data_IF_287383490856
#
_entry.id   IF_287383490856
#
_cell.length_a   1.000
_cell.length_b   1.000
_cell.length_c   1.000
_cell.angle_alpha   90.00
_cell.angle_beta   90.00
_cell.angle_gamma   90.00
#
_symmetry.space_group_name_H-M   'P 1'
#
loop_
_entity.id
_entity.type
_entity.pdbx_description
1 polymer ?
#
# COMPACT_ATOMS: atom_id res chain seq x y z
N UNK A 1 -18.47 -9.55 -5.36
CA UNK A 1 -17.82 -9.83 -3.79
C UNK A 1 -16.69 -11.37 -4.00
N UNK A 2 -15.71 -11.37 -3.09
CA UNK A 2 -15.01 -12.37 -2.55
C UNK A 2 -15.60 -12.83 -1.47
N UNK A 3 -16.10 -13.88 -1.99
CA UNK A 3 -16.18 -14.58 -0.25
C UNK A 3 -15.07 -15.46 0.55
N UNK A 4 -14.95 -15.20 2.00
CA UNK A 4 -13.99 -15.72 2.63
C UNK A 4 -14.00 -16.94 2.45
N UNK A 5 -13.24 -18.28 1.67
CA UNK A 5 -13.21 -19.72 2.33
C UNK A 5 -13.14 -19.86 3.39
N UNK A 6 -13.89 -20.48 4.26
CA UNK A 6 -13.76 -20.98 5.79
C UNK A 6 -12.33 -21.86 5.95
N UNK A 7 -11.54 -21.57 6.22
CA UNK A 7 -10.64 -22.10 6.96
C UNK A 7 -10.76 -23.20 8.00
N UNK A 8 -10.59 -24.53 8.16
CA UNK A 8 -10.45 -25.28 9.30
C UNK A 8 -10.16 -24.77 10.78
N UNK A 9 -10.96 -24.81 11.37
CA UNK A 9 -10.71 -24.57 13.07
C UNK A 9 -9.16 -25.19 13.19
N UNK A 10 -8.16 -24.50 13.66
CA UNK A 10 -7.27 -24.92 14.40
C UNK A 10 -5.94 -24.78 13.53
N UNK A 11 -5.38 -24.42 12.54
CA UNK A 11 -4.48 -24.69 11.98
C UNK A 11 -3.63 -23.17 11.20
N UNK A 12 -4.76 -22.10 11.07
CA UNK A 12 -4.30 -20.83 10.20
C UNK A 12 -3.88 -19.67 11.11
N UNK A 13 -2.90 -19.40 10.58
CA UNK A 13 -2.12 -18.14 11.47
C UNK A 13 -2.13 -16.95 10.78
N UNK A 14 -3.01 -16.06 10.96
CA UNK A 14 -2.88 -15.04 10.39
C UNK A 14 -1.61 -14.05 9.55
N UNK A 15 -1.12 -13.59 7.95
CA UNK A 15 0.07 -13.34 7.97
C UNK A 15 -0.34 -11.65 7.62
N UNK A 16 0.24 -10.94 8.89
CA UNK A 16 -0.10 -9.38 9.38
C UNK A 16 1.54 -8.55 8.64
N UNK A 17 1.30 -7.87 7.76
CA UNK A 17 2.31 -6.60 7.41
C UNK A 17 2.08 -5.42 8.23
N UNK A 18 3.51 -5.02 9.08
CA UNK A 18 3.47 -3.92 9.45
C UNK A 18 4.36 -2.86 8.79
N UNK A 19 4.01 -1.34 8.54
CA UNK A 19 4.92 -0.50 8.10
C UNK A 19 4.87 0.36 9.81
N UNK A 20 6.41 0.49 9.73
CA UNK A 20 6.44 1.07 11.50
C UNK A 20 7.04 2.12 10.65
N UNK A 21 6.95 3.68 11.47
CA UNK A 21 7.94 4.19 11.19
C UNK A 21 9.13 4.17 11.76
N UNK A 22 10.57 4.63 11.36
CA UNK A 22 11.88 4.39 12.57
C UNK A 22 11.59 5.17 12.93
N UNK A 23 11.17 6.42 13.77
CA UNK A 23 11.69 7.49 14.72
C UNK A 23 10.39 7.22 15.87
N UNK A 24 9.64 6.13 15.59
CA UNK A 24 8.61 6.32 16.75
C UNK A 24 7.97 4.59 16.84
N UNK A 25 6.94 4.20 16.33
CA UNK A 25 6.50 2.74 16.29
C UNK A 25 7.46 2.08 16.16
N UNK A 26 8.87 2.11 15.24
CA UNK A 26 10.03 0.97 15.12
C UNK A 26 10.89 1.22 16.38
N UNK A 27 10.94 2.18 16.84
CA UNK A 27 11.65 2.39 18.22
C UNK A 27 10.45 1.69 19.23
N UNK A 28 9.62 1.92 19.10
CA UNK A 28 8.69 1.36 20.54
C UNK A 28 9.05 -0.06 20.08
N UNK A 29 8.92 -0.59 18.59
CA UNK A 29 8.66 -2.41 19.02
C UNK A 29 10.47 -2.66 19.14
N UNK A 30 11.35 -1.93 18.91
CA UNK A 30 12.64 -2.45 19.52
C UNK A 30 12.61 -2.11 20.90
N UNK A 31 11.80 -1.43 21.66
CA UNK A 31 12.03 -1.33 23.44
C UNK A 31 10.89 -2.30 24.02
N UNK A 32 9.84 -2.70 22.80
CA UNK A 32 8.87 -4.22 23.24
C UNK A 32 9.79 -5.32 23.62
N UNK A 33 10.60 -5.56 22.52
CA UNK A 33 11.84 -6.69 22.53
C UNK A 33 12.89 -6.59 23.24
N UNK A 34 13.27 -4.79 23.75
CA UNK A 34 14.56 -5.42 24.99
C UNK A 34 13.67 -5.51 26.16
N UNK A 35 12.24 -5.16 26.32
CA UNK A 35 11.52 -5.52 28.03
C UNK A 35 11.05 -6.80 28.13
N UNK A 36 11.34 -7.40 26.53
CA UNK A 36 10.69 -8.90 26.92
C UNK A 36 9.10 -8.79 26.73
N UNK A 37 8.34 -7.87 26.29
CA UNK A 37 7.34 -8.49 25.85
C UNK A 37 6.54 -9.06 24.97
N UNK A 38 5.84 -10.23 25.33
CA UNK A 38 5.28 -11.02 24.48
C UNK A 38 4.26 -10.52 23.96
N UNK A 39 4.16 -10.74 22.48
CA UNK A 39 2.68 -10.48 21.56
C UNK A 39 3.04 -11.35 20.08
N UNK A 40 1.78 -11.48 19.70
CA UNK A 40 1.92 -12.57 18.14
C UNK A 40 2.71 -12.48 17.41
N UNK A 41 3.43 -13.58 17.27
CA UNK A 41 4.51 -13.76 16.06
C UNK A 41 3.53 -13.85 14.45
N UNK A 42 2.84 -13.13 14.08
CA UNK A 42 1.96 -13.30 13.18
C UNK A 42 2.68 -12.17 12.04
N UNK A 43 3.31 -11.20 12.60
CA UNK A 43 3.66 -9.71 12.29
C UNK A 43 4.91 -9.95 11.31
N UNK A 44 4.93 -9.38 10.39
CA UNK A 44 6.35 -8.72 9.62
C UNK A 44 6.06 -7.77 10.16
N UNK A 45 7.54 -7.40 10.01
CA UNK A 45 7.85 -5.39 10.25
C UNK A 45 8.28 -4.90 9.00
N UNK A 46 8.27 -3.88 8.46
CA UNK A 46 8.70 -3.78 7.11
C UNK A 46 9.08 -1.79 8.13
N UNK A 47 10.63 -1.61 8.06
CA UNK A 47 10.76 -0.24 8.65
C UNK A 47 10.57 0.97 7.15
N UNK A 48 10.16 1.58 7.75
CA UNK A 48 9.81 2.75 6.58
C UNK A 48 10.69 4.23 7.72
N UNK A 49 11.29 5.32 6.84
CA UNK A 49 11.55 6.81 7.27
C UNK A 49 10.78 7.25 8.08
N UNK A 50 9.56 6.93 7.60
CA UNK A 50 8.46 7.87 8.01
C UNK A 50 6.82 7.22 7.17
N UNK A 51 5.91 7.41 8.32
CA UNK A 51 4.44 7.01 8.16
C UNK A 51 4.19 7.70 6.22
N UNK A 52 4.34 8.68 6.71
CA UNK A 52 3.81 9.36 4.80
C UNK A 52 4.42 8.50 4.09
N UNK A 53 5.40 7.58 3.92
CA UNK A 53 6.59 7.51 2.79
C UNK A 53 5.15 6.03 2.47
N UNK A 54 4.22 5.74 3.48
CA UNK A 54 3.01 4.34 2.41
C UNK A 54 2.53 4.63 1.99
N UNK A 55 2.73 4.40 -0.05
CA UNK A 55 1.65 4.18 -0.41
C UNK A 55 0.47 3.64 -0.28
N UNK A 56 -0.92 3.85 -0.70
CA UNK A 56 -1.77 2.79 -1.15
C UNK A 56 -1.02 1.28 -1.62
N UNK A 57 -0.69 1.85 -2.76
CA UNK A 57 -0.15 0.52 -3.45
C UNK A 57 1.04 -0.51 -2.40
N UNK A 58 1.68 0.06 -2.00
CA UNK A 58 2.54 -0.90 -1.42
C UNK A 58 1.17 -1.55 -0.40
N UNK A 59 0.28 -1.45 0.07
CA UNK A 59 -1.29 -2.06 0.77
C UNK A 59 -1.85 -3.11 -0.11
N UNK A 60 -1.92 -2.48 -0.55
CA UNK A 60 -2.76 -3.96 -2.07
C UNK A 60 -1.81 -4.34 -2.36
N UNK A 61 -0.45 -4.42 -2.71
CA UNK A 61 0.29 -5.14 -3.31
C UNK A 61 0.67 -6.41 -1.87
N UNK A 62 0.97 -5.80 -0.83
CA UNK A 62 0.56 -6.93 0.67
C UNK A 62 -0.33 -7.83 0.19
N UNK A 63 -1.37 -7.57 0.62
CA UNK A 63 -2.69 -8.32 -0.18
C UNK A 63 -2.74 -9.14 -1.32
N UNK A 64 -1.89 -9.08 -2.06
CA UNK A 64 -1.64 -9.64 -3.42
C UNK A 64 -0.66 -10.41 -3.01
N UNK A 65 0.53 -10.16 -2.13
CA UNK A 65 1.23 -11.09 -1.64
C UNK A 65 0.47 -11.98 -0.93
N UNK A 66 -0.71 -12.63 -0.21
CA UNK A 66 -1.43 -13.18 0.85
C UNK A 66 -1.23 -12.16 1.71
N UNK A 67 -1.14 -11.32 2.14
CA UNK A 67 -1.08 -10.64 3.78
C UNK A 67 -2.91 -10.87 3.86
N UNK A 68 -3.13 -11.29 5.02
CA UNK A 68 -4.77 -11.10 5.54
C UNK A 68 -4.74 -9.69 6.08
N UNK A 69 -3.89 -9.12 6.77
CA UNK A 69 -3.92 -7.59 7.32
C UNK A 69 -2.82 -6.84 7.21
N UNK A 70 -2.68 -5.21 6.98
CA UNK A 70 -1.95 -4.49 7.11
C UNK A 70 -1.73 -3.58 8.29
N UNK A 71 -0.46 -3.60 9.21
CA UNK A 71 -0.69 -2.56 10.12
C UNK A 71 0.41 -1.15 10.14
N UNK A 72 -0.27 -0.08 9.82
CA UNK A 72 0.57 1.28 9.88
C UNK A 72 0.72 1.77 10.97
N UNK A 73 2.37 1.97 11.60
CA UNK A 73 2.66 2.86 12.76
C UNK A 73 3.09 4.17 12.46
N UNK A 74 2.40 4.92 12.95
CA UNK A 74 2.92 6.75 12.59
C UNK A 74 3.24 6.82 13.97
N UNK A 75 3.68 8.44 14.30
CA UNK A 75 4.17 9.31 14.85
C UNK A 75 2.47 10.11 15.61
N UNK A 76 2.49 9.85 16.77
CA UNK A 76 1.49 10.39 17.20
C UNK A 76 1.13 11.92 16.38
N UNK A 77 0.00 12.62 16.00
CA UNK A 77 0.09 13.96 15.23
C UNK A 77 0.61 14.86 15.87
N UNK A 78 1.67 15.70 15.63
CA UNK A 78 2.27 17.01 15.45
C UNK A 78 3.65 16.59 16.42
N UNK A 79 3.81 15.24 16.48
CA UNK A 79 5.12 14.68 16.65
C UNK A 79 6.12 14.51 15.54
N UNK A 80 5.46 13.95 14.43
CA UNK A 80 6.60 13.83 13.21
C UNK A 80 7.80 14.58 12.79
N UNK A 81 8.80 13.23 13.18
CA UNK A 81 10.24 13.89 12.65
C UNK A 81 10.34 14.71 11.38
N UNK A 82 9.57 14.19 10.69
CA UNK A 82 9.31 15.33 9.48
C UNK A 82 7.80 16.15 9.25
N UNK A 83 7.79 16.72 10.44
CA UNK A 83 6.73 17.32 10.44
C UNK A 83 5.01 17.25 10.35
N UNK A 84 4.92 16.75 8.90
CA UNK A 84 4.08 16.39 8.18
C UNK A 84 3.59 15.11 7.86
N UNK A 85 4.34 13.97 7.83
CA UNK A 85 4.32 12.61 7.63
C UNK A 85 3.06 12.10 8.23
N UNK A 86 3.07 11.97 9.34
CA UNK A 86 1.70 11.65 9.54
C UNK A 86 0.31 12.24 9.52
N UNK A 87 0.22 13.14 8.73
CA UNK A 87 -1.10 13.70 8.72
C UNK A 87 -0.76 13.16 6.64
N UNK A 88 0.08 13.36 6.59
CA UNK A 88 -0.47 12.34 4.70
C UNK A 88 -0.57 11.25 4.76
N UNK A 89 0.17 10.77 5.43
CA UNK A 89 -0.63 9.08 5.60
C UNK A 89 -2.07 8.99 6.00
N UNK A 90 -2.27 9.83 7.37
CA UNK A 90 -3.67 9.66 8.00
C UNK A 90 -5.05 10.41 6.47
N UNK A 91 -4.74 11.15 5.48
CA UNK A 91 -5.27 11.81 4.37
C UNK A 91 -5.58 10.37 3.32
N UNK A 92 -4.21 9.64 3.28
CA UNK A 92 -3.70 8.92 2.51
C UNK A 92 -5.11 7.33 2.75
N UNK A 93 -4.78 7.30 4.07
CA UNK A 93 -5.53 6.18 4.74
C UNK A 93 -6.84 6.14 4.55
N UNK A 94 -7.72 7.09 4.40
CA UNK A 94 -8.81 7.88 4.38
C UNK A 94 -9.31 7.04 3.42
N UNK A 95 -8.81 7.79 2.39
CA UNK A 95 -9.16 7.09 0.50
C UNK A 95 -9.27 5.77 0.77
N UNK A 96 -7.74 4.89 0.86
CA UNK A 96 -7.55 3.65 0.84
C UNK A 96 -8.78 2.93 1.37
N UNK A 97 -9.30 3.50 2.85
CA UNK A 97 -10.42 2.74 3.35
C UNK A 97 -11.85 2.30 2.32
N UNK A 98 -11.70 3.64 1.70
CA UNK A 98 -12.63 3.96 0.52
C UNK A 98 -12.58 2.80 -1.01
N UNK A 99 -11.39 3.12 -1.23
CA UNK A 99 -10.72 1.74 -2.08
C UNK A 99 -10.90 0.59 -1.54
N UNK A 100 -10.36 0.44 -0.71
CA UNK A 100 -10.82 -1.25 0.07
C UNK A 100 -12.47 -1.59 0.14
N UNK A 101 -13.32 -0.31 0.36
CA UNK A 101 -14.52 -0.98 0.52
C UNK A 101 -14.95 -1.63 -0.85
N UNK A 102 -15.32 -0.61 -1.95
CA UNK A 102 -15.21 -0.73 -3.83
C UNK A 102 -14.74 -1.95 -3.90
N UNK A 103 -13.38 -2.92 -3.29
CA UNK A 103 -12.61 -3.77 -3.72
C UNK A 103 -13.48 -4.83 -2.93
N UNK A 104 -14.40 -4.67 -2.30
CA UNK A 104 -15.20 -5.80 -1.47
C UNK A 104 -14.16 -6.22 0.21
N UNK A 105 -13.09 -5.95 0.49
CA UNK A 105 -12.00 -5.78 1.26
C UNK A 105 -12.27 -5.39 2.31
N UNK A 106 -12.41 -6.30 3.74
CA UNK A 106 -12.83 -5.61 5.05
C UNK A 106 -12.24 -4.31 5.44
N UNK A 107 -13.01 -3.35 5.89
CA UNK A 107 -12.00 -2.42 6.36
C UNK A 107 -10.76 -2.46 7.37
N UNK A 108 -11.47 -3.28 8.35
CA UNK A 108 -10.86 -4.06 9.48
C UNK A 108 -9.64 -4.68 9.24
N UNK A 109 -9.13 -5.02 8.02
CA UNK A 109 -8.17 -5.28 7.59
C UNK A 109 -7.08 -5.06 7.26
N UNK A 110 -7.14 -3.35 7.46
CA UNK A 110 -5.91 -2.47 7.81
C UNK A 110 -6.02 -1.24 8.66
N UNK A 111 -5.28 -1.06 9.46
CA UNK A 111 -5.03 -0.51 10.62
C UNK A 111 -4.35 0.67 10.78
N UNK A 112 -4.29 1.68 10.89
CA UNK A 112 -3.47 2.52 11.79
C UNK A 112 -3.54 3.32 12.28
N UNK A 113 -2.30 2.95 13.23
CA UNK A 113 -1.66 3.33 14.68
C UNK A 113 -1.07 4.41 15.29
N UNK A 114 -1.40 5.25 15.94
CA UNK A 114 -0.08 6.07 16.47
C UNK A 114 0.68 6.12 17.44
N UNK A 115 1.86 5.75 17.34
CA UNK A 115 2.59 5.05 18.59
C UNK A 115 3.91 5.79 18.83
N UNK A 116 4.17 6.01 20.13
CA UNK A 116 5.08 6.73 19.96
C UNK A 116 6.48 5.84 20.38
N UNK A 117 7.65 6.69 20.63
CA UNK A 117 9.03 5.61 20.81
C UNK A 117 8.99 5.32 22.06
N UNK A 118 8.50 5.81 23.26
CA UNK A 118 8.37 5.02 24.57
C UNK A 118 7.17 4.01 24.57
N UNK A 119 6.39 3.62 23.84
CA UNK A 119 4.92 3.19 24.30
C UNK A 119 5.07 1.61 23.63
N UNK A 120 6.00 1.16 24.01
CA UNK A 120 6.41 -0.41 23.57
C UNK A 120 5.28 -1.14 24.30
N UNK A 121 4.39 -1.29 25.11
CA UNK A 121 3.58 -2.16 25.62
C UNK A 121 2.37 -1.82 24.55
N UNK A 122 1.88 -0.51 23.80
CA UNK A 122 1.10 0.07 23.19
C UNK A 122 1.38 -1.10 21.77
N UNK A 123 2.25 -1.24 21.02
CA UNK A 123 2.61 -2.23 20.36
C UNK A 123 2.54 -3.66 20.69
N UNK A 124 2.59 -4.11 21.93
CA UNK A 124 2.29 -5.21 22.25
C UNK A 124 0.53 -5.67 21.82
N UNK A 125 -0.01 -4.36 22.70
CA UNK A 125 -1.46 -4.40 22.40
C UNK A 125 -2.40 -4.24 20.99
N UNK A 126 -1.74 -3.59 20.40
CA UNK A 126 -2.55 -3.17 18.88
C UNK A 126 -1.82 -4.34 18.12
N UNK A 127 -0.80 -5.38 18.61
CA UNK A 127 -0.10 -6.37 17.34
C UNK A 127 -1.21 -7.32 18.06
N UNK A 128 -1.51 -7.90 19.30
CA UNK A 128 -2.52 -8.57 19.95
C UNK A 128 -4.15 -8.76 19.29
N UNK A 129 -4.59 -7.20 19.86
CA UNK A 129 -6.13 -7.05 18.69
C UNK A 129 -5.74 -7.12 17.77
N UNK A 130 -5.32 -6.82 16.97
CA UNK A 130 -5.00 -6.75 15.21
C UNK A 130 -5.03 -8.25 14.74
N UNK A 131 -4.15 -9.34 15.62
CA UNK A 131 -3.95 -10.77 15.48
C UNK A 131 -5.36 -11.29 15.34
N UNK A 132 -6.16 -10.59 16.77
CA UNK A 132 -7.25 -11.44 17.22
C UNK A 132 -8.29 -11.21 15.69
N UNK A 133 -8.64 -10.10 15.54
CA UNK A 133 -9.30 -9.25 14.71
C UNK A 133 -9.26 -10.18 13.16
N UNK A 134 -8.01 -10.16 13.33
CA UNK A 134 -7.87 -10.85 11.42
C UNK A 134 -8.32 -12.57 11.91
N UNK A 135 -8.06 -13.13 12.96
CA UNK A 135 -8.20 -14.11 13.10
C UNK A 135 -10.19 -14.68 12.54
N UNK A 136 -10.62 -13.51 13.44
CA UNK A 136 -12.36 -13.64 13.50
C UNK A 136 -12.63 -13.55 12.15
N UNK A 137 -11.74 -12.61 10.75
CA UNK A 137 -12.39 -12.82 9.76
C UNK A 137 -11.66 -13.64 9.14
N UNK A 138 -11.11 -14.43 9.23
CA UNK A 138 -10.29 -15.64 8.37
C UNK A 138 -9.61 -14.93 7.41
N UNK A 139 -9.27 -16.12 6.63
CA UNK A 139 -7.99 -15.69 5.14
C UNK A 139 -8.71 -15.17 4.61
N UNK A 140 -8.00 -14.22 3.65
CA UNK A 140 -8.15 -12.79 2.37
C UNK A 140 -8.35 -13.66 1.40
N UNK A 141 -7.75 -14.68 0.86
CA UNK A 141 -7.47 -15.58 -0.04
C UNK A 141 -7.49 -14.67 -1.69
N UNK A 142 -6.65 -13.72 -1.59
CA UNK A 142 -6.37 -12.64 -2.31
C UNK A 142 -5.32 -13.41 -3.82
N UNK A 143 -4.38 -13.75 -3.35
CA UNK A 143 -3.63 -14.79 -4.29
C UNK A 143 -4.38 -15.71 -4.86
N UNK A 144 -4.88 -16.78 -4.76
CA UNK A 144 -6.00 -17.40 -5.58
C UNK A 144 -6.68 -16.87 -6.12
N UNK A 145 -7.48 -15.84 -5.57
CA UNK A 145 -8.85 -15.17 -6.49
C UNK A 145 -7.89 -14.42 -7.44
N UNK A 146 -7.02 -13.90 -7.48
CA UNK A 146 -6.12 -13.45 -8.88
C UNK A 146 -5.54 -14.68 -9.95
N UNK A 147 -4.93 -15.74 -9.13
CA UNK A 147 -4.99 -16.43 -10.08
C UNK A 147 -6.16 -17.52 -10.87
N UNK A 148 -7.32 -17.15 -10.33
CA UNK A 148 -8.42 -17.56 -10.77
C UNK A 148 -9.04 -16.70 -12.38
N UNK A 149 -8.53 -15.09 -11.56
CA UNK A 149 -8.98 -14.15 -12.68
C UNK A 149 -7.90 -14.28 -13.79
N UNK A 150 -6.94 -14.86 -13.48
CA UNK A 150 -5.62 -14.91 -14.76
C UNK A 150 -5.87 -15.73 -15.89
N UNK A 151 -6.52 -17.03 -15.33
CA UNK A 151 -7.06 -17.81 -15.59
C UNK A 151 -8.53 -17.79 -16.81
N UNK A 152 -9.21 -17.27 -15.82
CA UNK A 152 -10.96 -16.62 -16.85
C UNK A 152 -10.07 -16.11 -17.95
N UNK A 153 -9.46 -14.70 -17.70
CA UNK A 153 -9.10 -13.56 -18.60
C UNK A 153 -8.33 -14.44 -19.78
N UNK A 154 -7.01 -15.49 -19.25
CA UNK A 154 -6.76 -15.94 -20.09
C UNK A 154 -7.47 -16.99 -21.08
N UNK A 155 -8.74 -17.73 -21.22
CA UNK A 155 -9.60 -18.32 -21.53
C UNK A 155 -10.23 -17.51 -22.60
N UNK A 156 -10.38 -16.23 -22.08
CA UNK A 156 -11.51 -15.21 -22.75
C UNK A 156 -10.61 -14.63 -24.01
N UNK A 157 -8.99 -14.71 -23.78
CA UNK A 157 -8.16 -14.28 -24.48
C UNK A 157 -7.56 -15.23 -25.74
N UNK A 158 -8.49 -16.74 -25.44
CA UNK A 158 -8.13 -17.96 -26.44
C UNK A 158 -9.49 -17.85 -27.04
N UNK A 159 -10.46 -17.11 -26.79
CA UNK A 159 -11.53 -17.41 -27.77
C UNK A 159 -11.41 -16.94 -29.35
N UNK A 160 -11.53 -17.26 -30.27
CA UNK A 160 -11.41 -17.06 -31.71
C UNK A 160 -12.70 -16.51 -32.16
N UNK A 161 -13.38 -15.56 -31.65
CA UNK A 161 -14.03 -15.19 -32.09
C UNK A 161 -14.61 -14.03 -31.35
N UNK A 162 -13.75 -13.35 -30.43
CA UNK A 162 -14.14 -11.49 -29.90
C UNK A 162 -14.67 -10.99 -30.99
N UNK A 163 -15.52 -10.07 -31.45
CA UNK A 163 -16.35 -9.52 -32.12
C UNK A 163 -15.35 -8.47 -32.58
N UNK A 164 -14.42 -8.55 -33.91
CA UNK A 164 -13.69 -7.46 -34.23
C UNK A 164 -14.61 -6.19 -33.84
N UNK A 165 -14.43 -5.16 -33.02
CA UNK A 165 -15.06 -4.11 -33.11
C UNK A 165 -15.31 -2.75 -34.04
N UNK A 166 -16.23 -3.93 -34.99
CA UNK A 166 -16.75 -3.06 -36.28
C UNK A 166 -17.33 -1.94 -35.79
N UNK A 167 -16.96 -1.12 -35.12
CA UNK A 167 -17.23 0.29 -34.49
C UNK A 167 -17.09 1.43 -35.87
N UNK A 168 -17.41 1.66 -36.84
CA UNK A 168 -17.19 2.59 -38.22
C UNK A 168 -16.79 3.78 -37.63
N UNK A 169 -17.32 4.05 -36.50
CA UNK A 169 -17.06 5.57 -36.07
C UNK A 169 -15.58 5.90 -35.49
N UNK A 170 -14.88 4.79 -35.38
CA UNK A 170 -13.43 4.52 -35.15
C UNK A 170 -12.50 4.65 -36.11
N UNK A 171 -12.63 4.25 -37.19
CA UNK A 171 -11.28 3.88 -38.12
C UNK A 171 -11.47 5.01 -38.71
N UNK A 172 -12.43 6.72 -38.78
CA UNK A 172 -12.15 7.95 -39.26
C UNK A 172 -11.38 8.97 -38.24
N UNK A 173 -11.23 8.54 -37.66
CA UNK A 173 -10.30 9.18 -36.10
C UNK A 173 -8.67 9.12 -36.61
N UNK A 174 -8.17 7.87 -36.76
CA UNK A 174 -7.01 7.39 -36.56
C UNK A 174 -5.96 7.80 -38.14
N UNK A 175 -7.17 8.31 -38.94
CA UNK A 175 -6.28 9.29 -40.47
C UNK A 175 -6.15 10.40 -40.22
N UNK A 176 -6.96 11.18 -39.23
CA UNK A 176 -6.75 12.64 -39.21
C UNK A 176 -5.57 12.80 -37.73
N UNK A 177 -4.99 12.02 -36.94
CA UNK A 177 -4.18 12.39 -36.20
C UNK A 177 -2.62 11.74 -36.68
N UNK A 178 -2.41 11.35 -38.28
CA UNK A 178 -1.47 10.93 -38.61
C UNK A 178 -0.81 12.29 -39.32
N UNK A 179 -1.72 12.65 -40.11
CA UNK A 179 -1.34 13.93 -40.64
C UNK A 179 -0.83 15.27 -39.93
N UNK A 180 -1.55 15.26 -38.80
CA UNK A 180 -1.44 16.41 -37.82
C UNK A 180 0.44 16.52 -36.69
N UNK A 181 1.04 15.45 -36.84
CA UNK A 181 2.17 14.87 -35.82
C UNK A 181 3.60 14.85 -36.87
N UNK A 182 3.81 15.87 -38.53
CA UNK A 182 4.54 15.81 -38.65
C UNK A 182 5.09 17.38 -38.98
N UNK A 183 5.25 17.90 -38.13
CA UNK A 183 5.76 19.05 -37.31
C UNK A 183 6.83 19.04 -36.04
N UNK A 184 8.21 19.40 -36.57
CA UNK A 184 9.33 19.09 -35.87
C UNK A 184 9.28 20.09 -34.22
N UNK A 185 9.02 19.85 -33.31
CA UNK A 185 8.67 20.65 -32.43
C UNK A 185 10.60 21.21 -32.10
N UNK A 186 10.90 22.01 -32.05
CA UNK A 186 12.17 22.80 -32.05
C UNK A 186 12.62 22.53 -30.65
N UNK A 187 13.97 21.57 -30.35
CA UNK A 187 14.56 21.20 -29.06
C UNK A 187 14.79 22.75 -28.03
N UNK A 188 14.23 22.24 -27.36
CA UNK A 188 14.25 23.54 -26.25
C UNK A 188 16.09 24.32 -25.82
N UNK A 189 16.31 25.31 -26.00
CA UNK A 189 17.76 25.65 -25.74
C UNK A 189 17.83 25.85 -24.75
N UNK A 190 18.90 25.03 -24.53
CA UNK A 190 19.79 24.92 -23.39
C UNK A 190 20.08 26.08 -22.01
N UNK A 191 19.91 26.17 -20.89
CA UNK A 191 19.99 27.07 -20.16
C UNK A 191 21.18 27.71 -19.94
N UNK A 192 21.97 28.63 -20.20
CA UNK A 192 23.17 28.71 -20.30
C UNK A 192 23.72 29.37 -18.49
N UNK A 193 24.41 28.30 -17.40
CA UNK A 193 24.80 28.84 -16.47
C UNK A 193 25.82 29.64 -16.36
N UNK A 194 25.60 31.29 -15.84
CA UNK A 194 26.27 31.89 -15.57
C UNK A 194 27.17 31.41 -14.40
N UNK A 195 28.13 31.07 -14.91
CA UNK A 195 29.36 31.35 -13.16
C UNK A 195 29.59 33.11 -12.96
N UNK A 196 29.10 32.53 -11.47
CA UNK A 196 29.37 33.93 -10.72
C UNK A 196 29.80 33.15 -9.56
N UNK A 197 31.12 32.85 -9.45
CA UNK A 197 32.47 32.90 -8.25
C UNK A 197 31.84 34.07 -7.64
N UNK A 198 31.85 34.36 -5.92
CA UNK A 198 32.14 34.40 -5.30
C UNK A 198 32.13 34.48 -3.77
N UNK A 199 33.06 33.82 -3.34
CA UNK A 199 32.98 33.01 -1.87
C UNK A 199 33.55 34.40 -1.13
N UNK A 200 32.79 34.56 0.16
CA UNK A 200 33.07 35.73 1.37
C UNK A 200 32.97 34.40 2.44
N UNK A 201 34.59 34.78 3.07
CA UNK A 201 34.51 34.14 4.07
C UNK A 201 33.88 35.51 5.46
N UNK A 202 33.30 34.88 6.39
CA UNK A 202 33.48 34.92 7.59
C UNK A 202 32.65 34.25 8.66
#
# INVERSE_FOLDING_TARGET
MIEPTPAAPGSWTPRIVAFFCNWCTYTAADLAGVSRLKYASSVRVIRLMCSGRVDPQFILDAFRQGADGVLIGGCHPGDCHYVEGNYKMLRRFQLLKRLLKDLGIAEQRVRLEWISAAEGERVKTVVNEMTAQIKALGPLGMPQAFAAWDREVSELARRPNAPEDTDPEHSSVEGEVREGLATPVGAPAEPQVSANTEVAHV
#
